data_IF_847673734750
#
_entry.id   IF_847673734750
#
_cell.length_a   1.000
_cell.length_b   1.000
_cell.length_c   1.000
_cell.angle_alpha   90.00
_cell.angle_beta   90.00
_cell.angle_gamma   90.00
#
_symmetry.space_group_name_H-M   'P 1'
#
loop_
_entity.id
_entity.type
_entity.pdbx_description
1 polymer ?
#
# COMPACT_ATOMS: atom_id res chain seq x y z
N UNK A 1 31.24 -24.49 -16.58
CA UNK A 1 30.20 -23.97 -15.91
C UNK A 1 28.83 -24.18 -15.97
N UNK A 2 28.13 -25.13 -14.73
CA UNK A 2 27.27 -25.95 -15.54
C UNK A 2 26.16 -24.73 -15.32
N UNK A 3 25.36 -25.00 -16.36
CA UNK A 3 24.09 -24.22 -16.97
C UNK A 3 22.79 -24.95 -15.52
N UNK A 4 22.77 -24.68 -14.46
CA UNK A 4 21.60 -25.14 -14.07
C UNK A 4 20.06 -25.24 -15.03
N UNK A 5 18.84 -26.71 -15.68
CA UNK A 5 18.56 -26.48 -16.25
C UNK A 5 17.39 -24.91 -15.48
N UNK A 6 17.24 -24.41 -16.17
CA UNK A 6 16.19 -23.30 -16.34
C UNK A 6 14.76 -24.17 -15.41
N UNK A 7 14.61 -23.97 -13.82
CA UNK A 7 13.26 -24.57 -13.49
C UNK A 7 12.60 -23.40 -13.92
N UNK A 8 11.11 -24.12 -14.41
CA UNK A 8 10.01 -23.60 -14.40
C UNK A 8 9.47 -22.94 -12.82
N UNK A 9 9.03 -21.20 -13.10
CA UNK A 9 9.13 -21.12 -11.82
C UNK A 9 8.02 -20.28 -11.87
N UNK A 10 7.03 -21.06 -10.75
CA UNK A 10 5.60 -20.93 -10.30
C UNK A 10 5.36 -19.57 -10.04
N UNK A 11 4.24 -18.61 -10.19
CA UNK A 11 3.99 -17.78 -9.94
C UNK A 11 2.64 -17.84 -9.52
N UNK A 12 1.94 -16.77 -8.15
CA UNK A 12 0.82 -16.28 -8.40
C UNK A 12 0.37 -14.85 -8.86
N UNK A 13 -0.81 -14.48 -9.58
CA UNK A 13 -1.09 -13.44 -9.82
C UNK A 13 -2.50 -13.20 -8.85
N UNK A 14 -2.22 -12.38 -7.90
CA UNK A 14 -2.79 -11.61 -6.60
C UNK A 14 -3.39 -10.51 -6.99
N UNK A 15 -4.46 -10.04 -6.33
CA UNK A 15 -5.08 -8.58 -6.29
C UNK A 15 -5.11 -8.44 -4.85
N UNK A 16 -5.30 -6.88 -4.31
CA UNK A 16 -5.63 -6.56 -3.25
C UNK A 16 -6.42 -5.08 -3.79
N UNK A 17 -7.94 -5.35 -4.03
CA UNK A 17 -8.87 -3.89 -4.50
C UNK A 17 -7.91 -3.48 -5.78
N UNK A 18 -8.00 -4.07 -6.71
CA UNK A 18 -7.25 -3.88 -8.22
C UNK A 18 -5.70 -3.62 -8.19
N UNK A 19 -5.27 -3.68 -7.57
CA UNK A 19 -3.51 -2.94 -7.38
C UNK A 19 -3.03 -4.77 -7.46
N UNK A 20 -2.26 -5.03 -8.42
CA UNK A 20 -1.94 -6.41 -8.90
C UNK A 20 -0.62 -6.28 -8.80
N UNK A 21 -0.53 -7.95 -8.46
CA UNK A 21 0.65 -8.20 -7.78
C UNK A 21 1.27 -9.83 -8.79
N UNK A 22 2.31 -9.98 -9.33
CA UNK A 22 3.07 -11.28 -9.54
C UNK A 22 3.97 -12.24 -8.32
N UNK A 23 3.23 -12.91 -7.17
CA UNK A 23 3.66 -13.11 -6.53
C UNK A 23 5.04 -14.27 -6.56
N UNK A 24 6.39 -14.54 -6.54
CA UNK A 24 7.41 -15.96 -6.74
C UNK A 24 8.09 -15.55 -5.20
N UNK A 25 7.84 -17.34 -5.39
CA UNK A 25 8.41 -18.00 -3.86
C UNK A 25 9.84 -18.76 -3.69
N UNK A 26 10.71 -17.48 -3.76
CA UNK A 26 12.06 -17.63 -3.49
C UNK A 26 12.65 -18.04 -2.05
N UNK A 27 12.13 -18.68 -0.89
CA UNK A 27 12.22 -18.95 0.22
C UNK A 27 12.97 -20.02 0.21
N UNK A 28 12.84 -21.03 -1.15
CA UNK A 28 13.94 -22.30 -0.63
C UNK A 28 14.73 -22.12 -1.48
N UNK A 29 14.71 -21.10 -2.74
CA UNK A 29 15.93 -20.97 -3.99
C UNK A 29 16.01 -19.52 -3.97
N UNK A 30 17.42 -19.21 -4.15
CA UNK A 30 17.29 -17.47 -4.53
C UNK A 30 17.54 -17.03 -5.86
N UNK A 31 16.85 -16.42 -5.77
CA UNK A 31 16.23 -15.90 -7.36
C UNK A 31 17.49 -15.20 -7.96
N UNK A 32 18.48 -14.86 -8.69
CA UNK A 32 18.98 -13.88 -9.48
C UNK A 32 17.85 -13.13 -9.99
N UNK A 33 17.09 -12.20 -9.87
CA UNK A 33 16.60 -11.04 -10.63
C UNK A 33 16.69 -9.72 -10.70
N UNK A 34 18.07 -9.86 -12.35
CA UNK A 34 18.16 -8.10 -12.48
C UNK A 34 17.32 -7.51 -12.91
N UNK A 35 17.60 -6.20 -12.86
CA UNK A 35 17.05 -5.11 -13.19
C UNK A 35 16.04 -5.30 -14.54
N UNK A 36 16.62 -5.78 -15.54
CA UNK A 36 15.64 -6.21 -17.08
C UNK A 36 14.86 -7.39 -16.58
N UNK A 37 15.09 -8.26 -15.89
CA UNK A 37 14.13 -9.59 -15.70
C UNK A 37 13.28 -9.21 -14.94
N UNK A 38 12.87 -8.06 -13.59
CA UNK A 38 11.96 -7.56 -13.05
C UNK A 38 11.20 -6.59 -13.98
N UNK A 39 11.60 -5.82 -14.88
CA UNK A 39 11.11 -5.25 -16.21
C UNK A 39 10.15 -5.94 -16.84
N UNK A 40 10.62 -6.42 -17.33
CA UNK A 40 10.44 -7.78 -18.23
C UNK A 40 8.98 -8.90 -17.52
N UNK A 41 9.16 -9.34 -16.52
CA UNK A 41 7.90 -9.79 -15.39
C UNK A 41 6.98 -8.56 -15.41
N UNK A 42 7.25 -7.74 -14.68
CA UNK A 42 5.85 -6.97 -14.77
C UNK A 42 5.62 -6.02 -15.61
N UNK A 43 6.14 -5.83 -16.97
CA UNK A 43 5.61 -5.42 -18.30
C UNK A 43 4.42 -6.36 -18.44
N UNK A 44 3.01 -5.79 -18.96
CA UNK A 44 1.88 -6.04 -19.06
C UNK A 44 1.79 -6.71 -20.74
N UNK A 45 2.71 -6.31 -21.53
CA UNK A 45 2.84 -7.19 -23.36
C UNK A 45 3.51 -7.76 -23.20
N UNK A 46 4.94 -7.87 -22.56
CA UNK A 46 5.73 -8.61 -23.24
C UNK A 46 6.27 -9.82 -21.63
N UNK A 47 5.20 -9.88 -20.39
CA UNK A 47 5.80 -10.19 -19.42
C UNK A 47 4.40 -10.82 -18.74
N UNK A 48 4.25 -11.25 -17.34
CA UNK A 48 2.98 -11.47 -17.27
C UNK A 48 2.08 -10.40 -16.61
N UNK A 49 2.65 -8.81 -16.38
CA UNK A 49 2.43 -7.46 -16.27
C UNK A 49 2.00 -7.38 -14.97
N UNK A 50 2.15 -6.86 -13.93
CA UNK A 50 1.94 -5.96 -12.62
C UNK A 50 2.13 -5.16 -12.54
N UNK A 51 1.35 -4.39 -11.33
CA UNK A 51 2.04 -3.06 -10.68
C UNK A 51 3.18 -3.41 -9.45
N UNK A 52 3.30 -4.76 -9.03
CA UNK A 52 4.75 -4.96 -8.72
C UNK A 52 4.39 -6.24 -8.16
N UNK A 53 6.31 -6.63 -8.66
CA UNK A 53 6.66 -7.90 -8.52
C UNK A 53 6.78 -7.85 -7.13
N UNK A 54 6.41 -9.39 -6.69
CA UNK A 54 6.59 -9.70 -5.29
C UNK A 54 7.52 -10.54 -4.94
N UNK A 55 8.74 -10.75 -4.50
CA UNK A 55 9.41 -12.17 -3.84
C UNK A 55 9.33 -12.49 -2.34
N UNK A 56 8.96 -13.69 -2.40
CA UNK A 56 8.80 -13.96 -0.97
C UNK A 56 10.43 -14.58 -0.35
N UNK A 57 11.50 -14.41 0.69
CA UNK A 57 12.71 -14.78 0.56
C UNK A 57 12.27 -15.27 2.15
N UNK A 58 13.40 -15.98 2.96
CA UNK A 58 13.92 -16.55 3.96
C UNK A 58 13.80 -15.24 4.83
N UNK A 59 13.15 -15.14 6.19
CA UNK A 59 13.07 -13.63 6.99
C UNK A 59 14.12 -13.53 7.46
N UNK A 60 15.18 -12.25 7.84
CA UNK A 60 16.68 -12.29 8.26
C UNK A 60 16.11 -11.97 9.98
N UNK A 61 14.94 -11.45 10.01
CA UNK A 61 14.35 -11.23 11.57
C UNK A 61 13.63 -12.57 12.34
N UNK A 62 14.16 -13.14 13.48
CA UNK A 62 13.50 -13.76 13.96
C UNK A 62 12.19 -14.13 14.30
N UNK A 63 11.54 -12.72 14.45
CA UNK A 63 10.00 -12.29 15.10
C UNK A 63 9.29 -12.78 13.55
N UNK A 64 9.85 -12.78 12.01
CA UNK A 64 8.99 -12.32 11.21
C UNK A 64 8.97 -14.02 10.62
N UNK A 65 7.74 -14.13 9.74
CA UNK A 65 7.34 -15.63 9.20
C UNK A 65 8.18 -15.68 7.69
N UNK A 66 7.75 -14.44 7.03
CA UNK A 66 8.57 -14.65 5.62
C UNK A 66 8.79 -13.33 5.68
N UNK A 67 9.89 -13.12 4.57
CA UNK A 67 10.62 -11.35 4.23
C UNK A 67 9.73 -11.12 2.71
N UNK A 68 9.18 -10.34 2.57
CA UNK A 68 8.61 -9.57 1.70
C UNK A 68 9.27 -8.98 0.50
N UNK A 69 9.96 -8.80 -0.53
CA UNK A 69 10.60 -7.83 -1.40
C UNK A 69 9.73 -7.17 -2.45
N UNK A 70 9.71 -6.22 -2.74
CA UNK A 70 8.49 -5.63 -3.49
C UNK A 70 9.71 -4.49 -4.53
N UNK A 71 8.81 -5.20 -6.06
CA UNK A 71 9.83 -3.90 -7.29
C UNK A 71 8.63 -3.78 -7.94
N UNK A 72 8.90 -2.18 -8.03
CA UNK A 72 7.98 -1.59 -8.62
C UNK A 72 8.44 -1.99 -10.26
N UNK A 73 7.31 -1.65 -11.32
CA UNK A 73 7.14 -1.73 -13.00
C UNK A 73 8.77 -1.54 -13.58
N UNK A 74 9.30 -0.31 -12.91
CA UNK A 74 10.62 -0.18 -13.45
C UNK A 74 11.69 -0.79 -12.86
N UNK A 75 11.43 -1.49 -12.10
CA UNK A 75 12.22 -2.27 -11.39
C UNK A 75 13.32 -2.16 -10.26
N UNK A 76 12.64 -0.65 -9.85
CA UNK A 76 13.04 -0.24 -8.54
C UNK A 76 12.51 -0.63 -7.32
N UNK A 77 12.96 -0.85 -5.78
CA UNK A 77 12.88 -1.60 -5.16
C UNK A 77 11.70 -0.73 -4.57
N UNK A 78 10.91 -0.65 -3.47
CA UNK A 78 9.85 0.08 -2.77
C UNK A 78 9.87 -0.79 -1.21
N UNK A 79 9.84 -0.20 -0.48
CA UNK A 79 9.40 -0.24 1.20
C UNK A 79 9.02 -1.08 1.43
N UNK A 80 7.58 -0.69 1.46
CA UNK A 80 6.14 -1.54 1.98
C UNK A 80 5.16 -1.20 0.96
N UNK A 81 4.34 -1.94 0.85
CA UNK A 81 3.26 -2.02 0.53
C UNK A 81 1.82 -2.58 1.14
N UNK A 82 1.00 -1.93 1.78
CA UNK A 82 0.04 -3.08 2.42
C UNK A 82 -0.92 -3.79 1.78
N UNK A 83 -1.08 -3.54 0.35
CA UNK A 83 -2.23 -4.02 -0.55
C UNK A 83 -1.45 -5.54 -0.62
N UNK A 84 -0.18 -5.18 -1.17
CA UNK A 84 0.91 -7.08 -1.40
C UNK A 84 1.23 -7.81 -0.03
N UNK A 85 0.99 -6.98 1.55
CA UNK A 85 1.21 -7.72 3.01
C UNK A 85 -0.05 -8.09 2.86
N UNK A 86 -1.07 -7.90 2.67
CA UNK A 86 -2.83 -8.67 2.40
C UNK A 86 -2.61 -9.88 1.76
N UNK A 87 -2.08 -9.69 0.36
CA UNK A 87 -1.84 -11.79 -0.36
C UNK A 87 -0.99 -11.83 0.23
N UNK A 88 0.39 -11.93 0.49
CA UNK A 88 1.30 -12.25 1.28
C UNK A 88 0.62 -13.08 2.38
N UNK A 89 0.55 -12.52 3.26
CA UNK A 89 -0.07 -12.81 4.44
C UNK A 89 -1.15 -14.12 4.09
N UNK A 90 -2.15 -13.84 3.53
CA UNK A 90 -3.13 -14.72 3.52
C UNK A 90 -2.14 -16.27 2.59
N UNK A 91 -1.49 -16.33 2.17
CA UNK A 91 -0.59 -17.22 1.38
C UNK A 91 0.07 -18.02 2.30
N UNK A 92 0.72 -16.85 3.05
CA UNK A 92 1.62 -17.68 4.42
C UNK A 92 0.53 -18.42 5.11
N UNK A 93 -0.22 -17.72 5.96
CA UNK A 93 -1.13 -18.19 6.65
C UNK A 93 -1.82 -19.96 6.54
N UNK A 94 -2.14 -19.47 4.90
CA UNK A 94 -2.73 -21.06 4.64
C UNK A 94 -1.65 -22.01 4.61
N UNK A 95 -0.91 -21.95 4.16
CA UNK A 95 0.57 -22.80 4.36
C UNK A 95 0.68 -23.69 5.49
N UNK A 96 0.72 -22.22 6.58
CA UNK A 96 1.28 -22.36 7.59
C UNK A 96 0.06 -23.61 8.97
N UNK A 97 -1.55 -23.12 8.08
CA UNK A 97 -2.39 -23.22 8.64
C UNK A 97 -2.83 -22.38 10.08
N UNK A 98 -2.34 -21.09 10.14
CA UNK A 98 -2.39 -20.18 11.25
C UNK A 98 -3.26 -19.06 10.81
N UNK A 99 -3.90 -18.13 11.69
CA UNK A 99 -4.24 -17.21 11.63
C UNK A 99 -4.29 -15.68 11.29
N UNK A 100 -3.04 -15.97 11.85
CA UNK A 100 -1.46 -14.93 12.14
C UNK A 100 -0.20 -15.24 11.90
N UNK A 101 0.45 -14.39 11.47
CA UNK A 101 1.92 -14.24 10.92
C UNK A 101 2.46 -12.43 10.79
N UNK A 102 3.90 -12.65 10.72
CA UNK A 102 4.51 -11.25 10.44
C UNK A 102 5.32 -11.58 9.45
N UNK A 103 5.00 -10.20 8.68
CA UNK A 103 5.70 -10.19 7.10
C UNK A 103 7.07 -9.09 7.67
N UNK A 104 7.60 -9.49 7.08
CA UNK A 104 8.66 -8.50 6.90
C UNK A 104 9.30 -7.69 6.03
N UNK A 105 9.68 -6.43 5.90
CA UNK A 105 9.61 -5.77 4.44
C UNK A 105 11.06 -4.85 4.69
N UNK A 106 11.64 -3.78 3.62
CA UNK A 106 12.68 -2.81 3.80
C UNK A 106 12.69 -2.42 5.11
N UNK A 107 10.75 -1.70 5.35
CA UNK A 107 10.69 -0.63 5.99
C UNK A 107 9.75 -0.82 7.31
N UNK A 108 9.94 -2.34 7.63
CA UNK A 108 10.18 -3.31 9.53
C UNK A 108 9.09 -4.43 8.92
N UNK A 109 8.70 -4.96 10.17
CA UNK A 109 7.66 -5.67 10.72
C UNK A 109 6.47 -5.34 10.55
N UNK A 110 5.57 -6.18 9.44
CA UNK A 110 4.19 -5.84 9.65
C UNK A 110 3.46 -6.92 10.14
N UNK A 111 2.54 -6.80 11.15
CA UNK A 111 2.06 -7.80 12.04
C UNK A 111 0.03 -7.88 10.53
N UNK A 112 -0.28 -9.47 10.41
CA UNK A 112 -1.30 -9.50 9.36
C UNK A 112 -1.85 -11.06 10.13
N UNK A 113 -3.10 -10.73 10.14
CA UNK A 113 -4.40 -11.73 10.90
C UNK A 113 -5.49 -11.95 9.62
N UNK A 114 -6.04 -13.17 9.59
CA UNK A 114 -7.42 -13.40 8.88
C UNK A 114 -8.67 -12.53 9.53
N UNK A 115 -9.36 -12.22 8.89
CA UNK A 115 -10.60 -10.95 9.41
C UNK A 115 -12.24 -10.95 9.00
N UNK A 116 -11.60 -12.63 8.44
CA UNK A 116 -13.10 -13.74 7.44
C UNK A 116 -12.81 -13.99 6.46
N UNK A 117 -14.18 -13.42 5.88
CA UNK A 117 -14.21 -13.63 4.42
C UNK A 117 -15.35 -12.40 4.18
N UNK A 118 -14.92 -12.02 2.37
CA UNK A 118 -15.74 -10.98 2.54
C UNK A 118 -17.39 -11.30 1.88
N UNK A 119 -18.61 -10.78 1.75
CA UNK A 119 -19.60 -11.36 0.75
C UNK A 119 -19.75 -11.95 -0.21
N UNK A 120 -18.49 -12.14 -1.00
CA UNK A 120 -18.00 -12.62 -2.42
C UNK A 120 -17.58 -13.95 -2.47
N UNK A 121 -17.45 -14.31 -0.79
CA UNK A 121 -16.75 -15.26 -0.50
C UNK A 121 -14.75 -15.42 -0.71
N UNK A 122 -14.59 -13.96 -0.76
CA UNK A 122 -12.95 -14.00 -0.96
C UNK A 122 -12.36 -13.53 0.81
N UNK A 123 -10.94 -14.11 1.25
CA UNK A 123 -10.58 -14.06 2.25
C UNK A 123 -10.41 -12.07 2.81
N UNK A 124 -10.68 -12.14 3.72
CA UNK A 124 -10.63 -10.63 4.53
C UNK A 124 -9.21 -11.22 5.48
N UNK A 125 -8.24 -10.34 5.11
CA UNK A 125 -6.90 -9.88 6.16
C UNK A 125 -6.88 -8.67 6.50
N UNK A 126 -6.37 -8.42 7.66
CA UNK A 126 -5.95 -7.19 8.42
C UNK A 126 -4.46 -6.69 8.71
N UNK A 127 -3.60 -5.72 8.13
CA UNK A 127 -2.57 -5.73 8.17
C UNK A 127 -2.40 -4.54 9.49
N UNK A 128 -1.92 -4.75 10.90
CA UNK A 128 -1.28 -3.41 11.50
C UNK A 128 -0.26 -2.51 10.92
N UNK A 129 -0.22 -1.32 10.29
CA UNK A 129 0.45 -0.68 9.34
C UNK A 129 1.19 0.75 9.63
N UNK A 130 1.00 -0.04 11.32
CA UNK A 130 2.23 0.91 12.10
C UNK A 130 1.67 2.30 12.99
N UNK A 131 2.41 2.83 13.07
CA UNK A 131 1.79 4.11 14.13
C UNK A 131 1.58 5.43 13.18
N UNK A 132 0.32 5.90 13.57
CA UNK A 132 0.36 7.05 13.04
C UNK A 132 1.30 8.17 13.34
N UNK A 133 2.49 8.84 12.80
CA UNK A 133 3.00 9.86 13.56
C UNK A 133 2.30 11.42 12.86
N UNK A 134 2.19 12.31 14.14
CA UNK A 134 1.55 13.63 13.67
C UNK A 134 2.13 14.88 14.27
N UNK A 135 3.50 14.47 14.81
CA UNK A 135 3.89 15.80 14.78
C UNK A 135 5.13 16.59 13.61
N UNK A 136 5.05 17.64 13.46
CA UNK A 136 5.32 18.22 12.06
C UNK A 136 6.74 17.73 11.69
N UNK A 137 7.90 17.60 13.36
CA UNK A 137 9.10 17.09 12.99
C UNK A 137 8.86 15.40 11.96
N UNK A 138 8.11 14.71 12.49
CA UNK A 138 7.67 13.65 11.53
C UNK A 138 7.08 13.53 10.28
N UNK A 139 6.19 14.49 10.47
CA UNK A 139 5.84 14.60 8.98
C UNK A 139 6.54 15.49 8.03
N UNK A 140 7.78 15.51 8.08
CA UNK A 140 8.75 16.67 7.53
C UNK A 140 8.80 17.59 6.97
N UNK A 141 7.74 18.29 7.47
CA UNK A 141 7.53 19.95 7.17
C UNK A 141 8.37 21.11 7.19
N UNK A 142 8.27 21.86 6.10
CA UNK A 142 9.50 22.89 6.56
C UNK A 142 9.50 23.76 7.53
N UNK A 143 8.41 23.95 8.45
CA UNK A 143 8.01 24.81 9.25
C UNK A 143 7.25 23.95 10.74
N UNK A 144 7.48 24.70 11.74
CA UNK A 144 6.49 23.65 13.26
C UNK A 144 5.37 24.74 12.63
N UNK A 145 3.98 23.69 12.73
CA UNK A 145 2.31 24.12 11.89
C UNK A 145 1.68 22.88 12.95
N UNK A 146 0.26 23.32 13.27
CA UNK A 146 -0.75 22.99 13.49
C UNK A 146 -0.70 21.90 12.46
N UNK A 147 -0.67 20.62 12.56
CA UNK A 147 -0.62 19.20 11.70
C UNK A 147 -2.08 19.46 11.14
N UNK A 148 -2.72 19.14 12.45
CA UNK A 148 -4.36 18.74 12.34
C UNK A 148 -4.81 20.10 11.09
N UNK A 149 -4.42 21.48 11.36
CA UNK A 149 -4.81 23.29 10.54
C UNK A 149 -3.22 23.24 9.70
N UNK A 150 -2.96 22.14 8.76
CA UNK A 150 -1.26 22.81 8.21
C UNK A 150 -1.80 24.32 7.01
N UNK A 151 -0.96 25.36 6.73
CA UNK A 151 -1.02 26.29 6.18
C UNK A 151 -0.56 25.85 4.41
N UNK A 152 -1.61 25.41 4.13
CA UNK A 152 -0.62 24.40 2.54
C UNK A 152 -2.16 24.77 1.84
N UNK A 153 -2.50 25.20 0.40
CA UNK A 153 -3.92 25.08 -0.09
C UNK A 153 -3.41 25.70 -1.40
N UNK A 154 -4.37 24.91 -2.39
CA UNK A 154 -4.25 25.14 -4.14
C UNK A 154 -5.75 24.86 -4.37
N UNK A 155 -6.53 26.13 -5.38
CA UNK A 155 -7.54 26.03 -5.39
C UNK A 155 -8.40 25.94 -4.51
N UNK A 156 -9.50 24.51 -4.56
CA UNK A 156 -10.61 24.46 -3.59
C UNK A 156 -9.97 23.68 -2.74
N UNK A 157 -8.57 23.02 -2.65
CA UNK A 157 -7.84 22.24 -1.57
C UNK A 157 -7.23 23.01 -0.62
N UNK A 158 -8.00 23.11 0.49
CA UNK A 158 -7.09 24.09 1.61
C UNK A 158 -7.39 23.17 3.22
N UNK A 159 -6.50 23.78 3.83
CA UNK A 159 -6.18 23.47 5.42
C UNK A 159 -6.17 22.53 5.40
N UNK A 160 -5.22 21.06 4.95
CA UNK A 160 -5.21 19.61 4.82
C UNK A 160 -4.51 19.66 6.29
N UNK A 161 -4.82 18.08 7.22
CA UNK A 161 -4.69 17.00 7.69
C UNK A 161 -3.13 16.66 7.58
N UNK A 162 -1.95 17.02 8.15
CA UNK A 162 -0.61 16.04 7.90
C UNK A 162 -0.75 14.26 9.12
N UNK A 163 -0.10 13.71 8.26
CA UNK A 163 -0.06 12.77 8.56
C UNK A 163 1.16 12.01 8.31
N UNK A 164 2.22 11.17 8.98
CA UNK A 164 3.00 10.03 8.59
C UNK A 164 2.77 8.41 8.43
N UNK A 165 2.61 7.79 7.50
CA UNK A 165 2.71 6.41 7.86
C UNK A 165 4.03 5.69 7.15
N UNK A 166 4.90 6.21 7.56
CA UNK A 166 5.86 5.91 7.11
C UNK A 166 6.37 6.73 5.64
N UNK A 167 5.18 7.50 5.33
CA UNK A 167 5.57 8.76 4.20
C UNK A 167 5.13 10.08 4.39
N UNK A 168 5.10 10.87 3.68
CA UNK A 168 4.49 11.81 4.54
C UNK A 168 2.91 12.12 3.74
N UNK A 169 1.81 12.62 4.51
CA UNK A 169 0.38 12.68 3.70
C UNK A 169 0.13 13.92 3.95
N UNK A 170 -0.76 14.50 3.28
CA UNK A 170 -1.37 15.98 3.01
C UNK A 170 -2.99 15.27 2.71
N UNK A 171 -3.78 15.82 4.16
CA UNK A 171 -5.34 15.26 3.56
C UNK A 171 -5.95 16.27 3.35
N UNK A 172 -6.96 16.83 2.34
CA UNK A 172 -7.77 17.27 2.37
C UNK A 172 -9.15 16.75 2.39
N UNK A 173 -10.13 17.82 3.28
CA UNK A 173 -11.53 17.28 3.19
C UNK A 173 -12.18 18.10 2.37
N UNK A 174 -13.26 17.53 1.30
CA UNK A 174 -13.95 18.46 0.56
C UNK A 174 -15.28 17.76 0.44
N UNK A 175 -16.49 18.18 0.01
CA UNK A 175 -17.95 18.20 -0.16
C UNK A 175 -18.21 17.42 -1.45
N UNK A 176 -17.24 17.56 -2.47
CA UNK A 176 -17.55 16.96 -3.80
C UNK A 176 -15.82 16.22 -4.53
N UNK A 177 -15.88 15.15 -4.28
CA UNK A 177 -14.64 14.34 -4.92
C UNK A 177 -14.47 14.50 -6.07
N UNK A 178 -15.37 14.11 -6.63
CA UNK A 178 -16.30 14.56 -8.10
C UNK A 178 -15.26 15.52 -9.38
N UNK A 179 -15.86 16.93 -8.12
CA UNK A 179 -15.19 17.96 -8.91
C UNK A 179 -13.80 18.04 -8.45
N UNK A 180 -13.22 17.71 -7.96
CA UNK A 180 -11.73 18.35 -7.97
C UNK A 180 -10.78 17.45 -8.99
N UNK A 181 -9.96 18.49 -9.89
CA UNK A 181 -9.00 18.10 -10.61
C UNK A 181 -8.08 17.25 -10.18
N UNK A 182 -8.15 16.41 -9.45
CA UNK A 182 -6.65 16.13 -8.60
C UNK A 182 -5.51 15.44 -9.48
N UNK A 183 -5.53 15.70 -11.09
CA UNK A 183 -4.51 15.04 -11.60
C UNK A 183 -3.46 15.98 -11.83
N UNK A 184 -4.31 17.49 -12.08
CA UNK A 184 -4.07 18.46 -12.35
C UNK A 184 -3.20 19.31 -11.01
N UNK A 185 -3.69 19.36 -9.84
CA UNK A 185 -3.68 20.09 -8.36
C UNK A 185 -2.55 18.94 -7.60
N UNK A 186 -3.04 17.65 -7.84
CA UNK A 186 -1.39 16.61 -6.80
C UNK A 186 -0.23 16.85 -7.56
N UNK A 187 0.12 17.39 -8.78
CA UNK A 187 1.44 17.75 -8.77
C UNK A 187 2.35 18.75 -8.11
N UNK A 188 1.10 19.55 -8.26
CA UNK A 188 1.58 21.00 -7.58
C UNK A 188 1.76 20.92 -6.30
N UNK A 189 0.82 20.25 -5.57
CA UNK A 189 1.17 20.18 -3.71
C UNK A 189 1.82 18.72 -3.63
N UNK A 190 1.96 18.06 -4.18
CA UNK A 190 3.42 17.21 -3.78
C UNK A 190 4.73 17.89 -3.96
N UNK A 191 4.68 19.16 -4.91
CA UNK A 191 6.12 19.61 -5.07
C UNK A 191 5.90 21.09 -4.17
N UNK A 192 4.87 21.14 -3.50
CA UNK A 192 4.44 22.47 -2.66
C UNK A 192 5.87 22.81 -1.49
N UNK A 193 6.53 23.65 -1.95
CA UNK A 193 7.39 24.08 -0.62
C UNK A 193 7.32 23.99 0.51
N UNK A 194 6.27 23.56 1.13
CA UNK A 194 6.00 23.20 2.42
C UNK A 194 6.39 21.84 2.66
N UNK A 195 6.72 21.20 1.74
CA UNK A 195 7.17 19.95 1.85
C UNK A 195 8.53 19.42 1.08
N UNK A 196 9.35 19.64 1.99
CA UNK A 196 10.68 19.35 1.17
C UNK A 196 11.02 18.32 0.85
N UNK A 197 10.58 17.21 1.24
CA UNK A 197 10.96 15.64 1.04
C UNK A 197 9.56 15.21 -0.34
N UNK A 198 8.73 16.38 -0.39
CA UNK A 198 7.29 16.32 -1.13
C UNK A 198 6.20 15.64 -0.20
N UNK A 199 5.00 14.95 -0.55
CA UNK A 199 3.51 14.73 0.30
C UNK A 199 3.01 13.59 -0.80
N UNK A 200 2.41 12.64 -0.58
CA UNK A 200 1.39 12.27 -0.65
C UNK A 200 0.13 13.09 -0.85
N UNK A 201 -0.32 13.27 -1.50
CA UNK A 201 -1.92 14.49 -1.73
C UNK A 201 -3.17 13.51 -1.75
N UNK A 202 -3.82 13.50 -0.44
CA UNK A 202 -5.30 12.30 -0.09
C UNK A 202 -6.18 13.58 -0.32
N UNK A 203 -7.41 13.51 -1.05
CA UNK A 203 -8.60 13.88 -1.10
C UNK A 203 -9.60 13.30 -0.68
N UNK A 204 -10.43 13.56 0.67
CA UNK A 204 -10.99 12.86 1.11
C UNK A 204 -12.97 13.45 0.97
N UNK A 205 -13.84 13.05 0.63
CA UNK A 205 -15.07 13.33 0.89
C UNK A 205 -15.72 12.71 1.69
N UNK A 206 -16.62 13.19 2.58
CA UNK A 206 -16.87 12.01 4.31
C UNK A 206 -18.56 12.17 3.40
N UNK A 207 -18.70 10.43 3.68
CA UNK A 207 -20.38 10.38 3.03
C UNK A 207 -21.27 9.92 4.28
N UNK A 208 -21.04 10.26 5.37
CA UNK A 208 -21.87 9.82 6.59
C UNK A 208 -21.43 8.55 6.87
N UNK A 209 -22.26 8.40 7.92
CA UNK A 209 -22.34 6.84 8.26
C UNK A 209 -21.46 5.73 8.69
N UNK A 210 -19.98 6.42 9.04
CA UNK A 210 -18.41 6.22 9.10
C UNK A 210 -17.93 5.93 8.10
N UNK A 211 -18.20 6.55 6.57
CA UNK A 211 -18.43 6.27 5.47
C UNK A 211 -16.74 7.18 4.72
N UNK A 212 -15.90 7.00 4.00
CA UNK A 212 -14.94 8.22 3.60
C UNK A 212 -14.58 7.86 1.96
N UNK A 213 -14.62 8.49 1.09
CA UNK A 213 -14.28 8.45 -0.04
C UNK A 213 -13.17 9.01 -0.56
N UNK A 214 -11.88 8.44 -0.77
CA UNK A 214 -10.60 8.53 -0.99
C UNK A 214 -10.23 8.75 -2.70
N UNK A 215 -9.80 9.48 -2.61
CA UNK A 215 -8.00 9.68 -3.88
C UNK A 215 -7.00 10.36 -3.53
N UNK A 216 -5.82 9.42 -4.12
CA UNK A 216 -4.74 9.73 -3.79
C UNK A 216 -3.61 9.94 -5.44
N UNK A 217 -3.31 11.22 -5.12
CA UNK A 217 -1.98 11.01 -5.69
C UNK A 217 -0.75 10.89 -4.68
N UNK A 218 -0.36 9.64 -5.56
CA UNK A 218 0.79 9.08 -4.38
C UNK A 218 2.06 10.22 -5.13
N UNK A 219 2.90 10.13 -4.06
CA UNK A 219 4.70 11.01 -4.20
C UNK A 219 5.55 9.95 -5.14
N UNK A 220 5.47 10.52 -6.30
CA UNK A 220 6.33 9.29 -7.46
C UNK A 220 5.69 8.78 -8.34
N UNK A 221 4.51 8.64 -8.01
CA UNK A 221 3.56 7.44 -8.68
C UNK A 221 2.14 7.81 -9.24
N UNK A 222 2.38 9.01 -8.98
CA UNK A 222 0.61 9.73 -9.65
C UNK A 222 -0.86 9.65 -8.67
N UNK A 223 -1.87 9.39 -9.74
CA UNK A 223 -3.25 8.87 -9.37
C UNK A 223 -2.92 7.52 -9.58
N UNK A 224 -3.05 6.68 -8.22
CA UNK A 224 -3.69 5.08 -8.37
C UNK A 224 -5.06 4.64 -8.05
N UNK A 225 -5.25 3.59 -8.11
CA UNK A 225 -6.40 2.56 -7.95
C UNK A 225 -6.79 2.60 -6.58
N UNK A 226 -5.49 2.36 -5.54
CA UNK A 226 -5.77 2.23 -3.85
C UNK A 226 -4.06 2.26 -3.76
N UNK A 227 -4.12 3.66 -2.40
CA UNK A 227 -3.06 3.63 -1.66
C UNK A 227 -3.55 3.49 -0.04
N UNK A 228 -2.68 2.26 0.35
CA UNK A 228 -2.41 1.81 1.33
C UNK A 228 -2.48 2.83 2.59
N UNK A 229 -1.62 3.18 2.61
CA UNK A 229 -1.18 4.57 3.40
C UNK A 229 -1.52 5.84 3.35
N UNK A 230 -2.24 5.63 2.05
CA UNK A 230 -3.03 7.09 2.03
C UNK A 230 -4.47 6.84 2.71
N UNK A 231 -5.17 5.60 2.84
CA UNK A 231 -6.38 5.04 3.12
C UNK A 231 -5.86 5.39 5.36
N UNK A 232 -4.91 4.99 5.66
CA UNK A 232 -4.67 5.42 6.76
C UNK A 232 -4.29 6.46 7.49
N UNK A 233 -3.85 7.31 6.36
CA UNK A 233 -3.55 8.48 6.50
C UNK A 233 -4.98 9.36 6.43
N UNK A 234 -6.06 8.88 5.66
CA UNK A 234 -7.41 9.61 5.40
C UNK A 234 -8.32 9.00 7.20
N UNK A 235 -8.15 8.23 7.63
CA UNK A 235 -8.78 7.83 8.92
C UNK A 235 -8.42 8.73 10.01
N UNK A 236 -7.06 8.78 10.25
CA UNK A 236 -6.42 9.36 11.42
C UNK A 236 -7.03 10.86 11.08
N UNK A 237 -6.31 11.70 9.74
CA UNK A 237 -7.25 12.85 9.51
C UNK A 237 -8.48 13.22 10.33
N UNK A 238 -9.50 12.11 9.28
CA UNK A 238 -10.94 12.11 9.63
C UNK A 238 -11.30 12.26 10.91
N UNK A 239 -10.64 11.40 11.70
CA UNK A 239 -10.91 11.51 12.96
C UNK A 239 -10.33 12.32 13.78
N UNK A 240 -9.21 13.52 13.35
CA UNK A 240 -8.80 14.19 14.07
C UNK A 240 -9.54 15.46 14.17
N UNK A 241 -9.95 15.77 12.64
CA UNK A 241 -10.97 16.35 12.42
C UNK A 241 -12.79 16.21 13.09
N UNK A 242 -13.06 14.85 13.71
CA UNK A 242 -14.08 15.18 14.56
C UNK A 242 -15.06 14.34 13.16
N UNK A 243 -15.24 14.08 12.18
CA UNK A 243 -15.76 13.87 11.24
C UNK A 243 -16.26 12.09 10.95
N UNK A 244 -15.27 11.59 11.89
CA UNK A 244 -15.58 9.83 11.95
C UNK A 244 -15.22 9.42 13.00
N UNK A 245 -15.69 8.43 13.90
CA UNK A 245 -14.73 7.76 14.79
C UNK A 245 -13.69 7.15 14.56
N UNK A 246 -12.58 6.04 14.89
CA UNK A 246 -11.68 6.03 14.76
C UNK A 246 -11.93 4.37 14.29
N UNK A 247 -12.90 4.36 13.77
CA UNK A 247 -13.59 3.50 12.46
C UNK A 247 -14.33 4.00 11.97
N UNK A 248 -13.47 3.67 10.33
CA UNK A 248 -14.31 3.57 9.15
C UNK A 248 -14.42 2.85 8.16
N UNK A 249 -14.92 2.85 7.09
CA UNK A 249 -14.92 2.36 5.42
C UNK A 249 -14.24 3.42 4.50
N UNK A 250 -12.72 3.13 3.82
CA UNK A 250 -12.64 4.00 3.30
C UNK A 250 -12.85 3.44 2.01
N UNK A 251 -13.62 3.88 1.04
CA UNK A 251 -14.07 3.42 -0.43
C UNK A 251 -12.87 4.42 -1.55
N UNK A 252 -12.27 3.17 -1.86
CA UNK A 252 -10.80 3.71 -3.21
C UNK A 252 -11.65 3.61 -4.39
N UNK A 253 -10.50 4.23 -5.42
CA UNK A 253 -11.87 3.56 -6.80
C UNK A 253 -11.00 1.93 -7.38
N UNK A 254 -10.15 1.47 -6.38
CA UNK A 254 -10.11 0.04 -6.34
C UNK A 254 -11.55 -1.18 -5.50
N UNK A 255 -12.12 -0.27 -4.69
CA UNK A 255 -13.11 -0.99 -3.55
C UNK A 255 -12.72 -0.22 -2.44
N UNK A 256 -13.08 -1.34 -1.29
CA UNK A 256 -13.42 -0.47 -0.15
C UNK A 256 -12.60 -1.53 0.77
N UNK A 257 -12.07 -0.90 1.76
CA UNK A 257 -10.66 -1.28 3.35
C UNK A 257 -11.60 -0.46 4.32
N UNK A 258 -11.80 -1.51 5.21
CA UNK A 258 -12.29 -1.00 6.85
C UNK A 258 -11.21 -0.77 7.55
N UNK A 259 -10.88 0.61 7.89
CA UNK A 259 -9.73 1.20 8.53
C UNK A 259 -9.79 1.26 10.18
N UNK A 260 -9.00 1.22 10.66
CA UNK A 260 -9.11 1.90 12.31
C UNK A 260 -7.74 1.96 13.27
N UNK A 261 -7.91 3.78 13.26
CA UNK A 261 -6.91 3.68 14.34
C UNK A 261 -6.85 3.50 16.02
N UNK A 262 -6.33 2.58 15.66
CA UNK A 262 -6.27 2.35 17.30
C UNK A 262 -5.74 3.17 18.57
N UNK A 263 -6.24 3.00 19.94
CA UNK A 263 -5.87 3.37 20.61
C UNK A 263 -4.21 4.18 21.04
N UNK A 264 -3.55 2.85 21.15
CA UNK A 264 -2.22 3.36 21.21
C UNK A 264 -1.55 3.88 19.71
N UNK A 265 -2.03 4.33 18.59
CA UNK A 265 -1.84 5.05 17.72
C UNK A 265 -1.58 4.17 16.77
N UNK A 266 -1.33 2.65 16.72
CA UNK A 266 -1.52 2.19 15.25
C UNK A 266 -2.68 2.09 14.23
N UNK A 267 -2.09 1.83 13.37
CA UNK A 267 -3.84 2.09 12.08
C UNK A 267 -3.66 0.49 11.50
N UNK A 268 -4.75 -0.25 11.63
CA UNK A 268 -5.33 -1.39 11.13
C UNK A 268 -5.71 -1.50 9.72
N UNK A 269 -5.66 -1.62 8.21
CA UNK A 269 -5.91 -1.78 7.25
C UNK A 269 -6.45 -3.36 7.23
N UNK A 270 -8.12 -3.43 6.52
CA UNK A 270 -8.59 -4.48 6.18
C UNK A 270 -9.24 -4.66 4.83
N UNK A 271 -8.97 -5.53 4.48
CA UNK A 271 -9.56 -5.91 2.68
C UNK A 271 -9.30 -6.80 2.57
N UNK A 272 -10.27 -7.19 1.33
CA UNK A 272 -10.02 -8.51 0.51
C UNK A 272 -8.88 -8.67 -0.46
N UNK A 273 -8.42 -9.88 -0.75
CA UNK A 273 -7.75 -10.13 -1.59
C UNK A 273 -8.55 -11.54 -2.54
N UNK A 274 -7.59 -11.10 -3.66
CA UNK A 274 -8.01 -12.80 -4.41
C UNK A 274 -6.77 -13.17 -5.47
N UNK A 275 -6.79 -14.58 -5.69
CA UNK A 275 -5.75 -14.93 -6.38
C UNK A 275 -6.50 -14.97 -7.65
N UNK A 276 -5.97 -14.52 -8.65
CA UNK A 276 -6.52 -14.30 -9.87
C UNK A 276 -6.22 -15.66 -10.79
N UNK A 277 -4.62 -15.96 -10.91
CA UNK A 277 -4.61 -17.16 -11.36
C UNK A 277 -3.02 -17.51 -11.23
N UNK A 278 -3.16 -18.51 -11.46
CA UNK A 278 -1.09 -18.98 -11.15
C UNK A 278 -0.87 -19.76 -12.44
N UNK A 279 0.26 -19.57 -12.63
CA UNK A 279 1.37 -19.80 -13.75
C UNK A 279 2.43 -20.56 -13.25
N UNK A 280 3.38 -20.51 -14.57
CA UNK A 280 4.93 -20.72 -14.80
C UNK A 280 5.31 -19.75 -15.17
N UNK A 281 6.42 -19.30 -15.30
CA UNK A 281 7.82 -18.33 -16.04
C UNK A 281 8.15 -19.00 -17.12
N UNK A 282 8.40 -18.50 -18.16
CA UNK A 282 9.13 -19.42 -19.40
C UNK A 282 10.66 -18.66 -19.02
N UNK A 283 11.22 -19.81 -19.57
CA UNK A 283 12.57 -19.62 -19.36
C UNK A 283 12.97 -18.35 -20.11
N UNK A 284 12.52 -18.24 -21.05
CA UNK A 284 12.63 -16.74 -21.68
C UNK A 284 12.53 -15.53 -21.02
N UNK A 285 12.14 -15.46 -20.13
CA UNK A 285 11.62 -14.53 -19.19
C UNK A 285 12.65 -14.39 -18.32
N UNK A 286 13.76 -15.03 -17.71
CA UNK A 286 14.52 -14.94 -17.23
C UNK A 286 15.89 -15.53 -17.50
N UNK A 287 15.95 -15.90 -18.82
CA UNK A 287 17.27 -15.42 -19.87
C UNK A 287 17.89 -14.65 -19.62
#
# INVERSE_FOLDING_TARGET
>A
MSSLPFLKMPFLKMHGLGNDFVVLDARAIALDLTLERRRVIADRRLGVGCDQLIVLEQPTDGEADVFMRIFNPDGSEAGACGNATRCVASVVMDERKTDQITVQTISGLLESHKAGMSPNGLPVISVDMGLARMDWREIPVREACDTNHMPVGLGPLQDPVGTNMGNPHATFFVDDLAAIPLAELGPQLEHHRFFPERANIGVVQPLGDRRLRLRVWERGAGLTLACGSGACAAIVAASRRGLVDRRAEVVVDGGTLTMEWLRDGHVLMTGGIAVAFKGELDASLLA
#
